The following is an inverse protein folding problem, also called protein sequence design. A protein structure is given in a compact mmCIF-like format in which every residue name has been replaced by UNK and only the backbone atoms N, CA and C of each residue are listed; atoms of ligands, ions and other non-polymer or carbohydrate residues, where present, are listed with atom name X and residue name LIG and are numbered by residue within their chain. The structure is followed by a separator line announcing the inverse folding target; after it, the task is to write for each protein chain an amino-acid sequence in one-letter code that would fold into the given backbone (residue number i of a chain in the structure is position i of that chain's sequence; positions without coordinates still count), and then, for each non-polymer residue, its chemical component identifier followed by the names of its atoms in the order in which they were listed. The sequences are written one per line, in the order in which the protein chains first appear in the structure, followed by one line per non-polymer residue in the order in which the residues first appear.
data_IF_108330703903
#
_entry.id   IF_108330703903
#
_cell.length_a   1.000
_cell.length_b   1.000
_cell.length_c   1.000
_cell.angle_alpha   90.00
_cell.angle_beta   90.00
_cell.angle_gamma   90.00
#
_symmetry.space_group_name_H-M   'P 1'
#
loop_
_entity.id
_entity.type
_entity.pdbx_description
1 polymer ?
#
# COMPACT_ATOMS: atom_id res chain seq x y z
N UNK A 1 -14.73 15.98 -62.29
CA UNK A 1 -14.58 16.00 -60.00
C UNK A 1 -13.53 15.28 -60.04
N UNK A 2 -12.70 16.22 -59.99
CA UNK A 2 -10.78 15.19 -59.03
C UNK A 2 -11.41 14.90 -57.63
N UNK A 3 -10.98 14.00 -57.49
CA UNK A 3 -10.47 12.23 -56.26
C UNK A 3 -9.99 13.51 -55.54
N UNK A 4 -10.51 14.13 -53.92
CA UNK A 4 -9.45 14.53 -52.89
C UNK A 4 -9.48 13.73 -51.75
N UNK A 5 -7.85 13.09 -52.01
CA UNK A 5 -6.91 12.59 -51.52
C UNK A 5 -6.81 13.42 -50.37
N UNK A 6 -7.26 12.79 -49.11
CA UNK A 6 -6.17 14.15 -47.63
C UNK A 6 -4.88 12.92 -47.60
N UNK A 7 -4.23 14.67 -46.96
CA UNK A 7 -3.06 14.81 -46.74
C UNK A 7 -2.60 14.01 -45.62
N UNK A 8 -0.95 13.63 -45.82
CA UNK A 8 -0.26 12.93 -44.81
C UNK A 8 0.18 13.99 -43.68
N UNK A 9 -0.44 13.12 -42.47
CA UNK A 9 0.26 14.05 -41.26
C UNK A 9 1.20 13.06 -40.69
N UNK A 10 2.22 12.80 -41.03
CA UNK A 10 3.58 12.43 -40.05
C UNK A 10 3.49 12.82 -39.09
N UNK A 11 3.21 11.88 -38.15
CA UNK A 11 3.75 12.27 -36.52
C UNK A 11 4.83 11.19 -36.42
N UNK A 12 5.80 11.52 -36.46
CA UNK A 12 7.32 10.77 -36.24
C UNK A 12 7.95 11.26 -34.37
N UNK A 13 9.05 10.57 -34.03
CA UNK A 13 8.83 10.34 -32.92
C UNK A 13 7.81 9.92 -31.69
N UNK A 14 8.49 8.91 -30.69
CA UNK A 14 9.83 8.48 -30.44
C UNK A 14 9.81 7.56 -28.64
N UNK A 15 10.67 6.74 -28.84
CA UNK A 15 11.19 5.98 -27.71
C UNK A 15 10.19 5.20 -27.30
N UNK A 16 10.71 3.64 -27.00
CA UNK A 16 9.99 2.36 -26.26
C UNK A 16 10.03 2.84 -24.90
N UNK A 17 8.52 2.74 -23.97
CA UNK A 17 8.26 2.09 -22.66
C UNK A 17 8.61 1.15 -22.59
N UNK A 18 10.18 1.26 -21.86
CA UNK A 18 11.02 0.60 -20.92
C UNK A 18 10.08 -0.65 -19.94
N UNK A 19 9.21 -1.68 -20.50
CA UNK A 19 8.90 -2.53 -19.46
C UNK A 19 10.00 -3.03 -18.87
N UNK A 20 9.86 -2.19 -17.33
CA UNK A 20 10.20 -3.11 -16.50
C UNK A 20 9.40 -3.79 -15.14
N UNK A 21 8.49 -5.04 -16.23
CA UNK A 21 8.50 -5.68 -14.93
C UNK A 21 9.37 -6.47 -14.51
N UNK A 22 9.69 -6.08 -12.95
CA UNK A 22 9.95 -7.27 -12.20
C UNK A 22 9.55 -7.24 -10.90
N UNK A 23 8.12 -8.61 -10.55
CA UNK A 23 7.47 -8.51 -9.55
C UNK A 23 8.27 -8.20 -8.34
N UNK A 24 7.99 -7.89 -7.44
CA UNK A 24 7.89 -7.04 -6.18
C UNK A 24 6.75 -8.40 -5.15
N UNK A 25 7.24 -9.21 -5.27
CA UNK A 25 6.66 -10.28 -4.70
C UNK A 25 7.36 -9.75 -3.30
N UNK A 26 6.67 -9.22 -2.62
CA UNK A 26 6.10 -8.63 -0.95
C UNK A 26 5.09 -9.69 -0.77
N UNK A 27 5.75 -10.98 -0.49
CA UNK A 27 4.41 -11.84 0.70
C UNK A 27 4.16 -11.15 1.47
N UNK A 28 2.89 -10.49 1.09
CA UNK A 28 2.06 -10.09 2.39
C UNK A 28 1.63 -11.69 2.25
N UNK A 29 2.29 -12.11 3.36
CA UNK A 29 1.98 -13.62 4.41
C UNK A 29 0.63 -13.85 4.25
N UNK A 30 -0.44 -14.16 3.29
CA UNK A 30 -1.47 -14.68 4.23
C UNK A 30 -1.61 -15.24 5.19
N UNK A 31 -1.47 -14.47 6.60
CA UNK A 31 -1.55 -15.28 8.01
C UNK A 31 -3.17 -16.12 8.07
N UNK A 32 -2.68 -17.31 8.23
CA UNK A 32 -3.76 -17.92 7.91
C UNK A 32 -4.82 -17.31 9.04
N UNK A 33 -6.00 -16.99 8.75
CA UNK A 33 -6.78 -16.08 10.11
C UNK A 33 -7.18 -16.38 11.19
N UNK A 34 -6.10 -15.74 12.15
CA UNK A 34 -5.47 -16.78 13.55
C UNK A 34 -7.01 -16.03 14.33
N UNK A 35 -7.52 -17.54 14.37
CA UNK A 35 -8.75 -17.92 15.05
C UNK A 35 -8.66 -17.56 16.58
N UNK A 36 -8.48 -16.01 16.88
CA UNK A 36 -8.52 -15.73 18.35
C UNK A 36 -8.45 -14.38 18.16
N UNK A 37 -9.48 -14.05 19.17
CA UNK A 37 -9.72 -12.68 19.53
C UNK A 37 -8.98 -11.90 20.27
N UNK A 38 -7.91 -11.66 19.86
CA UNK A 38 -6.14 -10.95 19.95
C UNK A 38 -6.55 -9.62 19.61
N UNK A 39 -6.17 -8.41 20.43
CA UNK A 39 -6.31 -7.19 20.20
C UNK A 39 -5.30 -6.69 19.30
N UNK A 40 -5.47 -6.66 18.33
CA UNK A 40 -4.03 -5.42 17.55
C UNK A 40 -3.46 -4.54 17.30
N UNK A 41 -2.99 -3.86 17.96
CA UNK A 41 -2.31 -2.42 17.52
C UNK A 41 -1.35 -2.47 15.86
N UNK A 42 -2.70 -1.59 15.40
CA UNK A 42 -2.28 -1.21 13.50
C UNK A 42 -1.47 0.05 13.47
N UNK A 43 -0.40 0.40 13.08
CA UNK A 43 0.17 1.50 12.88
C UNK A 43 0.48 1.68 11.05
N UNK A 44 0.60 2.82 10.65
CA UNK A 44 1.06 3.25 9.88
C UNK A 44 2.53 3.69 9.38
N UNK A 45 3.47 3.36 9.01
CA UNK A 45 5.09 3.41 8.78
C UNK A 45 4.72 4.20 7.41
N UNK A 46 5.69 5.46 7.23
CA UNK A 46 6.60 5.95 6.33
C UNK A 46 7.53 4.84 5.80
N UNK A 47 7.31 4.81 4.96
CA UNK A 47 8.34 3.66 4.38
C UNK A 47 9.51 4.31 3.80
N UNK A 48 9.85 5.72 3.61
CA UNK A 48 10.93 6.20 3.26
C UNK A 48 11.95 6.86 4.36
N UNK A 49 10.82 7.02 5.60
CA UNK A 49 11.34 7.22 7.23
C UNK A 49 11.60 6.38 8.24
N UNK A 50 10.62 5.10 7.86
CA UNK A 50 10.59 3.93 9.13
C UNK A 50 9.62 4.54 10.22
N UNK A 51 9.49 6.13 9.73
CA UNK A 51 8.42 6.58 10.81
C UNK A 51 7.54 6.46 11.17
N UNK A 52 6.45 5.85 12.42
CA UNK A 52 4.96 5.81 12.50
C UNK A 52 4.58 7.11 12.21
N UNK A 53 3.20 7.32 11.38
CA UNK A 53 2.38 8.15 10.91
C UNK A 53 1.80 8.88 12.52
N UNK A 54 2.04 10.30 12.31
CA UNK A 54 2.10 11.27 13.81
C UNK A 54 0.97 11.90 13.13
N UNK A 55 -0.10 12.42 14.00
CA UNK A 55 -1.13 13.32 14.10
C UNK A 55 -1.08 14.02 15.12
N UNK A 56 -0.71 15.44 15.18
CA UNK A 56 -0.43 16.39 15.84
C UNK A 56 0.52 15.77 17.38
N UNK A 57 1.56 15.53 15.99
CA UNK A 57 2.98 14.93 16.70
C UNK A 57 2.61 13.69 17.78
N UNK A 58 1.57 13.21 17.89
CA UNK A 58 1.65 12.11 18.69
C UNK A 58 1.00 10.86 17.61
N UNK A 59 2.61 9.47 17.71
CA UNK A 59 1.63 8.22 17.00
C UNK A 59 0.49 8.11 17.02
N UNK A 60 0.00 7.54 15.62
CA UNK A 60 -1.11 7.01 15.84
C UNK A 60 -1.15 5.63 15.81
N UNK A 61 -1.69 4.87 16.67
CA UNK A 61 -2.33 3.76 17.03
C UNK A 61 -3.44 3.35 17.02
N UNK A 62 -3.88 2.29 16.32
CA UNK A 62 -5.30 1.69 15.84
C UNK A 62 -5.33 0.50 16.74
N UNK A 63 -5.90 0.13 18.29
CA UNK A 63 -6.49 -1.08 18.46
C UNK A 63 -7.52 -1.94 18.20
N UNK A 64 -7.45 -2.69 17.65
CA UNK A 64 -9.13 -3.55 17.13
C UNK A 64 -8.61 -5.16 17.02
N UNK A 65 -9.59 -6.21 17.08
CA UNK A 65 -9.97 -7.15 16.84
C UNK A 65 -10.14 -7.46 15.35
N UNK A 66 -10.12 -6.58 14.32
CA UNK A 66 -9.89 -6.81 13.22
C UNK A 66 -9.33 -5.50 12.25
N UNK A 67 -8.09 -6.45 12.57
CA UNK A 67 -7.05 -5.74 11.78
C UNK A 67 -6.82 -5.51 10.31
N UNK A 68 -7.71 -6.57 9.70
CA UNK A 68 -7.88 -5.95 7.82
C UNK A 68 -8.63 -5.09 7.61
N UNK A 69 -9.92 -5.17 8.36
CA UNK A 69 -10.73 -4.06 8.13
C UNK A 69 -9.80 -2.25 8.88
N UNK A 70 -9.51 -2.79 9.21
CA UNK A 70 -8.66 -0.94 10.33
C UNK A 70 -7.33 -0.77 8.99
N UNK A 71 -6.63 -2.05 8.91
CA UNK A 71 -5.60 -1.44 7.55
C UNK A 71 -6.17 -1.10 6.76
N UNK A 72 -7.39 -1.63 5.92
CA UNK A 72 -8.41 -1.31 4.81
C UNK A 72 -8.04 0.06 4.81
N UNK A 73 -8.98 0.81 6.08
CA UNK A 73 -9.64 2.28 5.99
C UNK A 73 -8.36 3.10 6.64
N UNK A 74 -7.28 2.75 7.31
CA UNK A 74 -5.90 3.00 7.12
C UNK A 74 -5.08 3.89 5.93
N UNK A 75 -5.35 2.55 5.00
CA UNK A 75 -4.44 2.76 3.85
C UNK A 75 -5.46 3.57 2.81
N UNK A 76 -6.65 3.83 2.91
CA UNK A 76 -7.63 4.85 2.04
C UNK A 76 -7.29 5.53 1.76
N UNK A 77 -7.39 6.17 0.22
CA UNK A 77 -6.92 7.59 -0.34
C UNK A 77 -4.86 7.42 0.22
N UNK A 78 -4.38 6.54 0.70
CA UNK A 78 -3.05 6.76 0.98
C UNK A 78 -2.04 6.01 -0.50
N UNK A 79 -0.61 6.35 -0.67
CA UNK A 79 0.05 5.89 -1.58
C UNK A 79 0.70 4.20 -0.62
N UNK A 80 0.30 2.97 -1.06
CA UNK A 80 0.82 2.32 -0.61
C UNK A 80 2.75 2.12 -1.05
N UNK A 81 3.55 3.11 -1.98
CA UNK A 81 4.82 2.79 -1.98
C UNK A 81 5.23 3.86 -0.40
N UNK A 82 4.24 4.68 -0.67
CA UNK A 82 5.01 5.81 1.19
C UNK A 82 4.22 5.10 2.12
N UNK A 83 3.36 4.66 2.02
CA UNK A 83 2.68 3.77 2.91
C UNK A 83 2.60 2.23 3.58
N UNK A 84 2.82 2.02 4.75
CA UNK A 84 3.17 0.56 5.26
C UNK A 84 2.05 0.49 6.29
N UNK A 85 1.46 -0.57 6.27
CA UNK A 85 0.39 -0.95 7.55
C UNK A 85 1.04 -1.92 8.67
N UNK A 86 1.48 -2.04 9.66
CA UNK A 86 2.36 -3.02 10.49
C UNK A 86 1.12 -3.03 11.40
N UNK A 87 0.59 -4.66 11.49
CA UNK A 87 -0.01 -5.10 13.18
C UNK A 87 0.72 -6.06 13.38
N UNK A 88 0.38 -5.80 15.02
CA UNK A 88 1.33 -5.98 15.93
C UNK A 88 0.16 -6.99 17.35
N UNK A 89 0.12 -8.27 16.96
CA UNK A 89 -0.72 -8.57 17.78
C UNK A 89 -0.52 -8.60 19.51
N UNK A 90 -1.76 -7.83 20.18
CA UNK A 90 -1.34 -7.78 21.74
C UNK A 90 -2.10 -9.37 22.33
N UNK A 91 -1.17 -9.72 22.71
CA UNK A 91 -1.92 -10.94 23.74
C UNK A 91 -0.62 -11.75 23.85
N UNK A 92 0.34 -12.07 22.89
CA UNK A 92 1.26 -13.14 22.59
C UNK A 92 2.31 -13.30 23.55
N UNK A 93 2.69 -11.92 24.00
CA UNK A 93 4.36 -11.66 24.89
C UNK A 93 3.61 -10.80 25.99
N UNK A 94 2.70 -10.52 26.41
CA UNK A 94 2.47 -9.65 27.83
C UNK A 94 2.47 -10.57 29.42
N UNK A 95 3.58 -11.98 29.14
CA UNK A 95 3.60 -13.25 30.21
C UNK A 95 5.17 -12.57 29.65
N UNK A 96 6.23 -12.19 30.16
CA UNK A 96 7.38 -12.09 30.38
C UNK A 96 7.56 -10.98 31.24
#
# INVERSE_FOLDING_TARGET
MPRLEPKEMTMTAAAPHRTFRLASTAAAMPMPAADLRVTCAVRLIDRRTGRSLRVNGSPLVLFTRRPDEAVAELLEGRDPAVWEARIEPLGREARR
#
